data_IF_585560395591
#
_entry.id   IF_585560395591
#
_cell.length_a   1.000
_cell.length_b   1.000
_cell.length_c   1.000
_cell.angle_alpha   90.00
_cell.angle_beta   90.00
_cell.angle_gamma   90.00
#
_symmetry.space_group_name_H-M   'P 1'
#
loop_
_entity.id
_entity.type
_entity.pdbx_description
1 polymer ?
#
# COMPACT_ATOMS: atom_id res chain seq x y z
N UNK A 1 -21.27 13.06 23.81
CA UNK A 1 -21.65 12.10 22.98
C UNK A 1 -22.37 13.15 22.02
N UNK A 2 -23.45 13.63 21.80
CA UNK A 2 -24.48 13.64 20.66
C UNK A 2 -23.16 14.89 19.71
N UNK A 3 -22.40 16.07 20.60
CA UNK A 3 -21.45 16.74 19.89
C UNK A 3 -21.16 16.26 18.74
N UNK A 4 -19.75 14.96 19.58
CA UNK A 4 -18.85 13.95 19.37
C UNK A 4 -19.62 13.59 17.91
N UNK A 5 -20.81 12.54 17.58
CA UNK A 5 -21.79 11.93 16.80
C UNK A 5 -21.66 12.87 15.47
N UNK A 6 -21.88 14.49 15.77
CA UNK A 6 -22.79 14.79 15.02
C UNK A 6 -21.16 15.86 14.27
N UNK A 7 -20.38 15.56 14.55
CA UNK A 7 -18.93 16.18 14.35
C UNK A 7 -18.36 14.91 13.68
N UNK A 8 -18.44 14.31 13.70
CA UNK A 8 -18.24 12.62 12.61
C UNK A 8 -19.18 12.46 11.99
N UNK A 9 -20.39 12.62 11.56
CA UNK A 9 -21.79 12.62 10.95
C UNK A 9 -20.92 13.75 10.11
N UNK A 10 -20.94 15.19 9.92
CA UNK A 10 -20.77 15.93 9.30
C UNK A 10 -19.38 16.03 8.25
N UNK A 11 -18.16 14.86 9.20
CA UNK A 11 -17.23 14.66 8.60
C UNK A 11 -17.06 14.20 7.03
N UNK A 12 -18.05 12.84 7.46
CA UNK A 12 -18.04 11.76 6.69
C UNK A 12 -19.09 12.66 5.39
N UNK A 13 -20.01 13.23 5.33
CA UNK A 13 -20.93 13.92 4.43
C UNK A 13 -19.73 14.86 3.44
N UNK A 14 -19.42 15.79 4.41
CA UNK A 14 -17.77 16.41 3.66
C UNK A 14 -17.38 15.60 3.11
N UNK A 15 -16.15 14.63 3.24
CA UNK A 15 -15.66 13.64 2.69
C UNK A 15 -16.24 12.65 1.44
N UNK A 16 -17.36 12.09 1.59
CA UNK A 16 -18.16 11.55 0.37
C UNK A 16 -18.36 12.85 -0.62
N UNK A 17 -19.42 13.87 -0.18
CA UNK A 17 -19.00 14.95 -1.29
C UNK A 17 -17.69 15.29 -2.13
N UNK A 18 -16.50 14.97 -1.27
CA UNK A 18 -15.00 15.68 -1.78
C UNK A 18 -14.61 14.80 -2.65
N UNK A 19 -15.16 13.18 -2.34
CA UNK A 19 -14.89 12.16 -2.77
C UNK A 19 -15.59 12.23 -4.19
N UNK A 20 -16.66 11.94 -4.40
CA UNK A 20 -17.53 12.07 -5.46
C UNK A 20 -17.23 12.87 -6.35
N UNK A 21 -16.38 14.41 -6.42
CA UNK A 21 -15.75 15.13 -7.15
C UNK A 21 -14.80 14.63 -7.71
N UNK A 22 -13.91 14.26 -6.51
CA UNK A 22 -12.20 13.92 -6.61
C UNK A 22 -12.03 12.53 -7.82
N UNK A 23 -12.96 11.74 -7.59
CA UNK A 23 -12.83 10.54 -8.46
C UNK A 23 -13.43 10.64 -9.90
N UNK A 24 -14.27 11.56 -9.73
CA UNK A 24 -14.92 12.24 -10.87
C UNK A 24 -13.77 12.86 -11.85
N UNK A 25 -12.89 13.28 -10.96
CA UNK A 25 -12.02 14.50 -11.67
C UNK A 25 -10.57 13.22 -12.27
N UNK A 26 -10.35 12.78 -11.06
CA UNK A 26 -8.96 11.72 -11.08
C UNK A 26 -9.03 10.79 -12.00
N UNK A 27 -10.33 10.04 -12.12
CA UNK A 27 -10.42 8.41 -12.49
C UNK A 27 -10.44 7.68 -11.72
N UNK A 28 -10.63 8.02 -10.18
CA UNK A 28 -10.35 7.48 -9.03
C UNK A 28 -11.30 6.58 -8.74
N UNK A 29 -11.52 5.54 -8.11
CA UNK A 29 -12.29 5.04 -7.11
C UNK A 29 -12.65 4.77 -5.53
N UNK A 30 -12.32 5.89 -5.10
CA UNK A 30 -11.91 5.91 -3.08
C UNK A 30 -13.27 6.16 -2.65
N UNK A 31 -13.82 5.19 -1.88
CA UNK A 31 -14.90 4.46 -1.28
C UNK A 31 -15.02 4.78 0.00
N UNK A 32 -13.55 4.84 0.75
CA UNK A 32 -13.03 5.40 2.93
C UNK A 32 -13.51 6.98 2.63
N UNK A 33 -14.32 7.21 3.55
CA UNK A 33 -14.74 8.20 3.84
C UNK A 33 -13.43 8.62 5.23
N UNK A 34 -12.71 7.65 5.36
CA UNK A 34 -11.56 7.81 6.22
C UNK A 34 -10.55 7.59 5.30
N UNK A 35 -10.07 7.89 3.76
CA UNK A 35 -8.74 8.14 3.54
C UNK A 35 -8.80 9.45 3.26
N UNK A 36 -7.84 9.83 3.72
CA UNK A 36 -7.34 11.42 3.27
C UNK A 36 -7.30 11.88 2.39
N UNK A 37 -8.25 13.15 1.73
CA UNK A 37 -8.04 14.11 0.47
C UNK A 37 -7.15 14.58 -0.16
N UNK A 38 -5.80 15.14 1.05
CA UNK A 38 -4.31 15.19 1.07
C UNK A 38 -3.59 14.43 0.64
N UNK A 39 -3.57 12.80 0.52
CA UNK A 39 -2.74 12.08 0.05
C UNK A 39 -3.09 12.06 -1.22
N UNK A 40 -1.80 11.63 -1.85
CA UNK A 40 -1.66 11.43 -3.10
C UNK A 40 -2.19 10.32 -4.13
N UNK A 41 -2.75 10.20 -4.78
CA UNK A 41 -3.58 9.62 -5.60
C UNK A 41 -3.06 9.18 -7.50
N UNK A 42 -2.96 8.73 -8.06
CA UNK A 42 -2.45 8.45 -9.21
C UNK A 42 -3.95 8.56 -9.71
N UNK A 43 -4.18 8.15 -11.39
CA UNK A 43 -5.39 7.66 -12.03
C UNK A 43 -5.40 6.09 -11.44
N UNK A 44 -6.72 5.88 -11.64
CA UNK A 44 -7.07 4.52 -11.82
C UNK A 44 -6.61 3.65 -9.85
N UNK A 45 -6.74 4.60 -9.21
CA UNK A 45 -6.29 3.75 -7.99
C UNK A 45 -7.88 3.61 -7.17
N UNK A 46 -7.81 2.63 -6.61
CA UNK A 46 -9.52 2.10 -6.04
C UNK A 46 -8.73 1.87 -4.84
N UNK A 47 -9.79 2.70 -2.99
CA UNK A 47 -9.72 2.55 -2.10
C UNK A 47 -10.49 1.86 -1.68
N UNK A 48 -10.94 0.87 -1.04
CA UNK A 48 -12.14 0.22 -0.40
C UNK A 48 -12.80 0.87 0.82
N UNK A 49 -14.05 0.16 1.15
CA UNK A 49 -14.85 1.28 2.42
C UNK A 49 -13.84 0.94 3.82
N UNK A 50 -14.07 1.84 4.83
CA UNK A 50 -13.24 1.88 5.71
C UNK A 50 -11.47 1.76 6.21
N UNK A 51 -10.87 1.42 4.75
CA UNK A 51 -9.45 1.44 4.89
C UNK A 51 -9.28 3.10 5.27
N UNK A 52 -8.30 3.60 6.00
CA UNK A 52 -7.69 4.29 6.42
C UNK A 52 -6.46 4.66 5.38
N UNK A 53 -5.97 5.82 4.89
CA UNK A 53 -4.94 6.55 3.92
C UNK A 53 -4.90 7.85 5.02
N UNK A 54 -3.47 7.49 5.85
CA UNK A 54 -2.57 9.36 5.76
C UNK A 54 -2.59 9.58 4.94
N UNK A 55 -2.32 11.37 4.96
CA UNK A 55 -1.92 12.06 4.21
C UNK A 55 -0.56 12.30 3.19
N UNK A 56 0.17 11.51 4.39
CA UNK A 56 1.58 11.52 4.22
C UNK A 56 1.74 10.33 3.33
N UNK A 57 0.98 9.37 2.40
CA UNK A 57 0.58 8.62 1.72
C UNK A 57 0.90 8.76 0.43
N UNK A 58 1.13 8.31 -1.04
CA UNK A 58 1.13 8.11 -2.10
C UNK A 58 0.98 6.81 -2.84
N UNK A 59 -0.57 6.85 -3.71
CA UNK A 59 -0.36 5.67 -4.59
C UNK A 59 -0.19 5.55 -5.87
N UNK A 60 0.14 4.96 -6.36
CA UNK A 60 0.70 4.83 -7.71
C UNK A 60 -0.48 4.52 -8.85
N UNK A 61 -0.69 4.51 -9.98
CA UNK A 61 -1.51 4.27 -10.78
C UNK A 61 -2.08 3.07 -10.84
N UNK A 62 -3.54 2.53 -11.23
CA UNK A 62 -3.90 1.16 -10.76
C UNK A 62 -3.93 0.63 -9.94
N UNK A 63 -3.17 1.19 -8.72
CA UNK A 63 -3.12 0.18 -7.26
C UNK A 63 -4.45 0.13 -6.40
N UNK A 64 -4.92 -1.32 -5.84
CA UNK A 64 -6.20 -0.88 -5.07
C UNK A 64 -5.62 -0.99 -4.21
N UNK A 65 -6.34 -0.93 -3.35
CA UNK A 65 -6.43 -1.42 -1.61
C UNK A 65 -7.84 -1.72 -1.59
N UNK A 66 -7.92 -2.79 -0.69
CA UNK A 66 -9.16 -3.34 -0.37
C UNK A 66 -9.66 -2.86 0.84
N UNK A 67 -11.04 -3.12 1.84
CA UNK A 67 -11.56 -2.78 3.08
C UNK A 67 -10.57 -3.10 4.36
N UNK A 68 -11.14 -2.07 5.01
CA UNK A 68 -10.54 -2.39 6.37
C UNK A 68 -9.24 -2.36 7.03
N UNK A 69 -8.10 -1.39 5.55
CA UNK A 69 -6.34 -1.64 5.68
C UNK A 69 -6.21 -0.64 6.55
N UNK A 70 -5.21 -0.46 6.93
CA UNK A 70 -4.92 1.49 7.52
C UNK A 70 -3.34 1.87 6.84
N UNK A 71 -2.81 2.73 6.52
CA UNK A 71 -1.97 2.97 5.26
C UNK A 71 -1.46 4.11 5.70
N UNK A 72 -0.19 4.63 6.57
CA UNK A 72 0.69 5.53 6.82
C UNK A 72 1.88 5.51 6.64
N UNK A 73 2.16 6.81 6.35
CA UNK A 73 3.94 6.85 5.99
C UNK A 73 4.41 6.15 4.51
N UNK A 74 3.67 6.10 3.71
CA UNK A 74 4.13 4.99 2.53
C UNK A 74 4.42 5.21 0.81
N UNK A 75 5.11 4.67 0.36
CA UNK A 75 4.77 5.19 -1.44
C UNK A 75 4.70 3.79 -1.98
N UNK A 76 3.15 3.91 -2.60
CA UNK A 76 3.30 2.34 -2.91
C UNK A 76 3.27 2.87 -4.09
N UNK A 77 3.76 1.84 -5.22
CA UNK A 77 3.74 2.27 -6.79
C UNK A 77 2.95 1.80 -7.61
N UNK A 78 3.03 1.69 -9.08
CA UNK A 78 2.13 1.23 -9.69
C UNK A 78 1.28 -0.12 -9.95
N UNK A 79 0.32 0.17 -9.93
CA UNK A 79 -0.40 -1.77 -10.53
C UNK A 79 -0.35 -2.57 -8.89
N UNK A 80 -0.72 -2.49 -7.70
CA UNK A 80 -0.09 -2.80 -6.69
C UNK A 80 -1.74 -3.65 -6.08
N UNK A 81 -1.61 -4.80 -5.48
CA UNK A 81 -2.75 -5.20 -5.31
C UNK A 81 -2.79 -5.40 -3.62
N UNK A 82 -3.55 -4.92 -2.88
CA UNK A 82 -3.80 -4.77 -1.60
C UNK A 82 -4.92 -4.95 -1.28
N UNK A 83 -5.00 -6.58 -0.14
CA UNK A 83 -5.67 -6.90 0.13
C UNK A 83 -6.45 -6.55 1.12
N UNK A 84 -7.43 -7.19 1.90
CA UNK A 84 -7.99 -6.21 2.93
C UNK A 84 -7.38 -6.33 4.37
N UNK A 85 -7.51 -5.70 5.30
CA UNK A 85 -6.92 -5.90 6.49
C UNK A 85 -5.60 -5.86 6.44
N UNK A 86 -4.89 -5.18 5.55
CA UNK A 86 -3.52 -5.07 5.38
C UNK A 86 -3.13 -3.84 6.52
N UNK A 87 -2.18 -3.67 7.24
CA UNK A 87 -1.80 -2.65 8.03
C UNK A 87 0.02 -2.52 7.65
N UNK A 88 0.37 -0.84 7.07
CA UNK A 88 1.34 -0.38 6.27
C UNK A 88 2.02 0.65 7.45
N UNK A 89 3.03 0.41 7.77
CA UNK A 89 3.76 1.82 9.20
C UNK A 89 3.28 2.19 9.71
N UNK A 90 2.35 1.04 10.68
CA UNK A 90 1.47 2.13 11.92
C UNK A 90 2.29 2.66 12.84
N UNK A 91 2.14 3.52 13.86
CA UNK A 91 2.87 4.32 14.40
C UNK A 91 3.49 3.33 15.28
N UNK A 92 4.60 3.62 15.77
CA UNK A 92 5.69 3.35 16.58
C UNK A 92 6.18 3.92 18.07
N UNK A 93 6.23 3.49 18.73
CA UNK A 93 6.73 4.46 20.26
C UNK A 93 8.74 4.10 20.32
N UNK A 94 9.13 4.51 20.73
CA UNK A 94 10.88 4.46 21.22
C UNK A 94 10.58 4.05 22.27
N UNK A 95 11.68 2.33 21.79
CA UNK A 95 11.68 1.45 22.83
C UNK A 95 12.94 1.76 23.55
N UNK A 96 13.96 2.60 23.58
CA UNK A 96 15.07 2.85 23.83
C UNK A 96 15.00 3.91 25.23
N UNK A 97 13.56 4.18 25.84
CA UNK A 97 13.19 4.90 26.85
C UNK A 97 12.42 3.82 27.87
N UNK A 98 12.89 4.05 29.09
CA UNK A 98 11.96 3.23 30.22
C UNK A 98 10.67 3.10 30.22
N UNK A 99 10.21 4.46 29.18
CA UNK A 99 8.69 4.08 29.09
C UNK A 99 8.26 4.58 27.78
N UNK A 100 7.47 3.96 27.09
CA UNK A 100 6.96 3.89 25.89
C UNK A 100 5.60 4.67 25.67
N UNK A 101 5.00 5.65 26.75
CA UNK A 101 4.06 5.97 26.68
C UNK A 101 4.06 7.48 26.10
N UNK A 102 2.98 8.12 25.10
CA UNK A 102 3.42 9.41 24.15
C UNK A 102 2.93 10.31 25.17
N UNK A 103 2.07 9.95 26.87
CA UNK A 103 2.43 11.42 27.44
C UNK A 103 2.80 12.10 27.88
N UNK A 104 4.49 11.56 28.06
CA UNK A 104 5.76 11.70 28.76
C UNK A 104 6.23 12.56 27.16
N UNK A 105 5.26 12.82 26.25
CA UNK A 105 6.22 14.02 24.92
C UNK A 105 6.73 13.11 23.88
N UNK A 106 6.73 11.38 23.72
CA UNK A 106 7.67 10.87 22.86
C UNK A 106 7.05 11.24 21.82
N UNK A 107 7.73 11.39 20.65
CA UNK A 107 7.05 11.50 19.02
C UNK A 107 7.40 10.10 18.35
N UNK A 108 6.03 9.92 17.60
CA UNK A 108 6.36 8.54 16.81
C UNK A 108 7.35 8.96 15.88
N UNK A 109 8.16 7.90 15.74
CA UNK A 109 9.11 7.35 15.07
C UNK A 109 8.64 6.83 13.47
N UNK A 110 8.42 6.90 12.59
CA UNK A 110 8.17 5.85 11.77
C UNK A 110 9.04 6.55 10.27
N UNK A 111 9.65 5.60 10.36
CA UNK A 111 10.51 5.80 8.45
C UNK A 111 9.84 5.06 7.32
N UNK A 112 9.96 6.21 6.28
CA UNK A 112 8.88 5.56 5.21
C UNK A 112 8.78 4.63 4.90
N UNK A 113 7.59 3.98 4.35
CA UNK A 113 7.67 2.40 3.71
C UNK A 113 7.63 2.30 2.16
N UNK A 114 8.59 1.76 1.80
CA UNK A 114 8.36 2.21 0.05
C UNK A 114 8.18 0.78 -0.50
N UNK A 115 6.99 0.68 -1.30
CA UNK A 115 6.69 -0.49 -2.40
C UNK A 115 6.95 0.06 -3.87
N UNK A 116 7.41 -0.95 -4.25
CA UNK A 116 7.41 -0.94 -6.11
C UNK A 116 6.12 -1.15 -6.90
N UNK A 117 6.14 -1.50 -8.02
CA UNK A 117 4.83 -1.71 -8.71
C UNK A 117 4.91 -3.21 -8.78
N UNK A 118 3.56 -3.27 -8.88
CA UNK A 118 3.27 -5.22 -9.04
C UNK A 118 3.26 -5.80 -7.70
N UNK A 119 3.34 -5.09 -6.49
CA UNK A 119 3.22 -5.82 -5.82
C UNK A 119 1.85 -6.36 -5.07
N UNK A 120 2.04 -7.52 -4.86
CA UNK A 120 0.62 -8.19 -4.22
C UNK A 120 1.10 -7.99 -2.64
N UNK A 121 0.10 -7.90 -2.07
CA UNK A 121 0.07 -7.84 -0.56
C UNK A 121 -1.03 -8.63 -0.08
N UNK A 122 -1.39 -9.75 0.58
CA UNK A 122 -2.20 -10.39 0.74
C UNK A 122 -3.01 -10.25 2.19
N UNK A 123 -4.26 -11.14 2.13
CA UNK A 123 -5.30 -10.71 3.61
C UNK A 123 -4.01 -10.69 4.48
N UNK A 124 -4.70 -9.35 5.39
CA UNK A 124 -4.09 -9.61 7.05
C UNK A 124 -2.33 -9.41 7.16
N UNK A 125 -1.54 -8.78 6.15
CA UNK A 125 -0.28 -8.65 6.23
C UNK A 125 -0.10 -7.55 6.96
N UNK A 126 1.21 -7.42 7.97
CA UNK A 126 1.32 -5.99 8.47
C UNK A 126 2.95 -6.16 7.75
N UNK A 127 3.46 -4.71 7.53
CA UNK A 127 4.42 -4.26 7.29
C UNK A 127 5.07 -3.09 8.20
N UNK A 128 5.99 -3.06 8.63
CA UNK A 128 6.74 -2.67 9.88
C UNK A 128 7.75 -1.38 9.03
N UNK A 129 7.78 -0.56 9.90
CA UNK A 129 8.66 1.27 9.54
C UNK A 129 9.82 0.86 8.90
N UNK A 130 10.03 1.46 7.19
CA UNK A 130 11.41 1.53 6.98
C UNK A 130 11.19 0.22 6.12
N UNK A 131 10.63 -0.11 5.72
CA UNK A 131 10.69 -1.73 4.47
C UNK A 131 10.43 -1.65 3.80
N UNK A 132 11.50 -1.87 2.68
CA UNK A 132 11.52 -1.53 1.39
C UNK A 132 11.10 -3.17 0.53
N UNK A 133 9.64 -3.04 -0.66
CA UNK A 133 9.55 -3.85 -1.26
C UNK A 133 9.98 -3.89 -2.83
N UNK A 134 10.76 -4.97 -3.22
CA UNK A 134 10.77 -4.58 -4.46
C UNK A 134 9.74 -4.81 -5.74
N UNK A 135 9.95 -4.71 -6.75
CA UNK A 135 8.59 -4.71 -8.03
C UNK A 135 8.49 -6.37 -8.19
N UNK A 136 7.35 -6.45 -8.42
CA UNK A 136 6.67 -7.68 -8.46
C UNK A 136 6.69 -8.63 -7.12
N UNK A 137 7.06 -8.21 -6.36
CA UNK A 137 7.11 -8.73 -4.59
C UNK A 137 5.93 -9.35 -4.25
N UNK A 138 5.62 -10.92 -3.85
CA UNK A 138 4.53 -11.19 -3.21
C UNK A 138 4.76 -11.57 -1.73
N UNK A 139 3.62 -10.91 -0.91
CA UNK A 139 3.69 -11.02 1.01
C UNK A 139 2.61 -11.98 0.99
N UNK A 140 2.87 -13.33 1.80
CA UNK A 140 1.62 -13.97 1.52
C UNK A 140 0.95 -13.61 3.38
N UNK A 141 -0.43 -14.27 3.17
CA UNK A 141 -1.16 -14.11 3.97
C UNK A 141 -0.86 -14.22 5.34
N UNK A 142 -1.52 -12.81 6.28
CA UNK A 142 -0.80 -12.93 8.09
C UNK A 142 0.77 -12.76 8.06
N UNK A 143 1.56 -12.44 6.80
CA UNK A 143 2.87 -12.25 7.07
C UNK A 143 3.01 -10.82 8.10
N UNK A 144 4.33 -10.91 9.08
CA UNK A 144 4.91 -9.73 9.68
C UNK A 144 6.39 -9.24 9.16
N UNK A 145 6.36 -8.32 7.87
CA UNK A 145 7.55 -7.74 7.46
C UNK A 145 8.05 -6.76 8.08
N UNK A 146 9.16 -7.25 8.83
CA UNK A 146 9.59 -6.36 9.89
C UNK A 146 10.28 -5.30 9.80
N UNK A 147 10.94 -4.26 10.73
CA UNK A 147 11.55 -3.04 10.27
C UNK A 147 12.59 -2.71 9.80
N UNK A 148 12.05 -2.05 8.54
CA UNK A 148 13.98 -1.90 7.63
C UNK A 148 14.00 -3.15 6.81
N UNK A 149 13.18 -4.41 7.15
CA UNK A 149 13.52 -5.36 5.98
C UNK A 149 13.48 -4.97 4.11
N UNK A 150 14.26 -5.86 3.99
CA UNK A 150 14.75 -5.28 2.19
C UNK A 150 14.21 -6.74 1.56
N UNK A 151 13.23 -6.45 0.66
CA UNK A 151 12.46 -7.46 -0.23
C UNK A 151 12.98 -7.20 -1.56
N UNK A 152 13.40 -8.09 -2.63
CA UNK A 152 14.06 -7.76 -3.53
C UNK A 152 12.93 -8.10 -4.95
N UNK A 153 13.20 -7.82 -5.86
CA UNK A 153 12.05 -7.53 -7.00
C UNK A 153 11.71 -8.85 -7.21
N UNK A 154 10.27 -9.46 -7.28
CA UNK A 154 9.66 -10.64 -7.80
C UNK A 154 10.37 -11.51 -6.38
N UNK A 155 10.70 -11.30 -5.08
CA UNK A 155 10.00 -12.42 -3.99
C UNK A 155 9.06 -12.78 -3.48
N UNK A 156 9.16 -13.69 -3.05
CA UNK A 156 7.73 -14.19 -2.34
C UNK A 156 8.65 -14.18 -0.96
N UNK A 157 7.49 -13.55 0.04
CA UNK A 157 8.17 -13.63 1.78
C UNK A 157 6.83 -13.56 2.29
N UNK A 158 6.82 -14.98 3.21
CA UNK A 158 5.78 -14.88 4.14
C UNK A 158 6.23 -15.97 5.91
N UNK A 159 5.55 -15.46 6.70
CA UNK A 159 5.38 -15.76 8.30
C UNK A 159 5.34 -14.87 8.64
N UNK A 160 5.66 -15.22 10.08
CA UNK A 160 5.77 -13.92 11.37
C UNK A 160 7.01 -14.31 12.47
N UNK A 161 8.72 -13.79 11.97
CA UNK A 161 8.56 -13.10 11.41
C UNK A 161 8.17 -13.22 9.52
N UNK A 162 8.35 -12.25 8.77
CA UNK A 162 8.01 -13.11 7.36
C UNK A 162 9.74 -13.39 6.71
N UNK A 163 9.92 -14.29 6.00
CA UNK A 163 11.27 -14.76 5.22
C UNK A 163 11.05 -14.75 3.80
N UNK A 164 11.99 -14.93 3.37
CA UNK A 164 11.80 -15.70 2.04
C UNK A 164 11.78 -16.70 1.80
N UNK A 165 10.51 -16.98 0.95
CA UNK A 165 10.14 -18.64 0.54
C UNK A 165 10.66 -18.72 -0.98
N UNK A 166 10.74 -18.36 -1.96
CA UNK A 166 11.26 -18.21 -3.47
C UNK A 166 11.24 -16.55 -4.14
N UNK A 167 11.93 -17.04 -5.40
CA UNK A 167 11.37 -16.03 -6.47
C UNK A 167 10.08 -16.69 -6.85
N UNK A 168 10.01 -15.94 -7.71
CA UNK A 168 8.46 -15.82 -8.37
C UNK A 168 8.79 -16.46 -9.95
N UNK A 169 9.68 -16.28 -10.52
CA UNK A 169 10.61 -16.46 -11.80
C UNK A 169 11.59 -16.88 -11.05
N UNK A 170 12.09 -17.37 -12.71
CA UNK A 170 14.15 -17.44 -12.81
C UNK A 170 14.43 -16.25 -13.44
N UNK A 171 16.01 -15.87 -12.52
CA UNK A 171 16.59 -14.95 -12.90
C UNK A 171 16.75 -14.42 -14.26
N UNK A 172 16.80 -15.03 -15.31
CA UNK A 172 16.77 -14.64 -16.82
C UNK A 172 15.13 -14.07 -17.03
N UNK A 173 14.24 -14.34 -16.90
CA UNK A 173 13.08 -14.37 -16.83
C UNK A 173 12.66 -12.67 -15.89
N UNK A 174 13.58 -12.74 -14.84
CA UNK A 174 13.40 -10.99 -13.59
C UNK A 174 14.21 -9.98 -14.39
N UNK A 175 15.37 -10.10 -14.87
CA UNK A 175 15.89 -9.34 -15.56
C UNK A 175 15.24 -8.84 -16.73
N UNK A 176 14.56 -9.59 -17.93
CA UNK A 176 14.00 -9.21 -19.00
C UNK A 176 12.72 -8.48 -18.92
N UNK A 177 12.22 -8.97 -17.41
CA UNK A 177 10.79 -8.07 -17.22
C UNK A 177 11.17 -6.84 -16.38
N UNK A 178 12.47 -6.33 -15.74
CA UNK A 178 13.08 -5.05 -15.15
C UNK A 178 13.16 -4.13 -16.72
N UNK A 179 13.62 -5.29 -17.66
CA UNK A 179 14.35 -3.70 -19.07
C UNK A 179 13.34 -3.55 -19.88
N UNK A 180 11.91 -3.97 -19.72
CA UNK A 180 10.72 -3.82 -20.50
C UNK A 180 9.90 -2.69 -19.25
N UNK A 181 10.31 -2.18 -18.26
CA UNK A 181 10.14 -1.20 -17.67
C UNK A 181 8.14 -0.82 -17.58
N UNK A 182 7.60 -2.24 -17.83
CA UNK A 182 6.44 -2.95 -18.03
C UNK A 182 5.46 -1.47 -17.23
N UNK A 183 6.11 -1.20 -15.84
CA UNK A 183 5.15 -0.94 -14.95
C UNK A 183 4.68 0.93 -15.19
N UNK A 184 5.46 1.55 -15.97
CA UNK A 184 4.93 2.68 -16.96
C UNK A 184 4.66 2.89 -17.36
N UNK A 185 4.12 2.24 -17.88
CA UNK A 185 2.46 1.78 -19.85
C UNK A 185 1.90 2.11 -18.14
N UNK A 186 0.34 2.38 -19.61
CA UNK A 186 -1.12 3.21 -19.01
C UNK A 186 -1.61 1.52 -19.26
N UNK A 187 -2.88 1.49 -18.77
CA UNK A 187 -3.87 0.69 -18.58
C UNK A 187 -4.31 0.02 -20.03
N UNK A 188 -4.36 0.88 -21.15
CA UNK A 188 -4.32 0.47 -22.55
C UNK A 188 -3.21 -0.36 -22.87
N UNK A 189 -1.96 0.33 -22.64
CA UNK A 189 -0.87 -0.23 -23.28
C UNK A 189 -0.80 -1.42 -22.37
N UNK A 190 -1.33 -1.77 -21.19
CA UNK A 190 -0.60 -3.21 -20.52
C UNK A 190 -1.99 -3.74 -20.44
N UNK A 191 -3.31 -3.50 -20.44
CA UNK A 191 -4.19 -4.72 -20.87
C UNK A 191 -3.75 -6.10 -21.38
N UNK A 192 -3.64 -5.85 -22.38
CA UNK A 192 -3.20 -6.60 -22.92
C UNK A 192 -2.12 -7.08 -23.33
N UNK A 193 -0.81 -7.18 -22.07
CA UNK A 193 -0.10 -7.71 -22.27
C UNK A 193 -0.10 -8.61 -21.31
N UNK A 194 -0.90 -10.03 -21.88
CA UNK A 194 -1.29 -11.34 -21.12
C UNK A 194 -0.05 -11.74 -20.92
N UNK A 195 0.28 -12.89 -20.10
CA UNK A 195 1.32 -13.68 -20.17
C UNK A 195 1.84 -14.51 -21.04
N UNK A 196 0.89 -14.63 -22.08
CA UNK A 196 0.53 -14.96 -23.39
C UNK A 196 1.88 -14.06 -24.17
N UNK A 197 2.29 -13.11 -24.39
CA UNK A 197 2.79 -12.36 -25.03
C UNK A 197 4.29 -12.38 -24.99
N UNK A 198 4.37 -12.75 -23.65
CA UNK A 198 5.48 -12.32 -22.66
C UNK A 198 6.05 -13.88 -22.29
N UNK A 199 5.84 -14.86 -23.20
CA UNK A 199 6.43 -15.77 -23.86
C UNK A 199 7.32 -16.02 -25.07
N UNK A 200 8.50 -15.25 -24.58
CA UNK A 200 8.89 -16.07 -25.95
C UNK A 200 8.80 -17.40 -25.62
N UNK A 201 9.30 -17.66 -27.00
CA UNK A 201 9.14 -19.23 -27.74
C UNK A 201 10.53 -20.01 -26.71
#
# INVERSE_FOLDING_TARGET
>A
MIVLYLKNLLHNIKQIILWSIKNKLNHTNIMSTKASVHAKYSNMVSVGKNTIVKENVSIGYGSYINVNSWIENTVIGNYCSISDHVSICPAEHDIAKPLSSPVLGDGIQTKQVKIGNDVLISHNVTILSGATIGNGAVIAAGAVVTKGTHIKDYEIWGGVPAHFIKKRFDDERINLLKQNDIYNQTWDQVKDCTWSKLKKE
#
